data_IF_081164773101
#
_entry.id   IF_081164773101
#
_cell.length_a   1.000
_cell.length_b   1.000
_cell.length_c   1.000
_cell.angle_alpha   90.00
_cell.angle_beta   90.00
_cell.angle_gamma   90.00
#
_symmetry.space_group_name_H-M   'P 1'
#
loop_
_entity.id
_entity.type
_entity.pdbx_description
1 polymer ?
#
# COMPACT_ATOMS: atom_id res chain seq x y z
N UNK A 1 14.78 67.19 1.85
CA UNK A 1 15.43 66.35 1.47
C UNK A 1 17.16 65.92 1.45
N UNK A 2 17.65 65.23 2.23
CA UNK A 2 19.52 64.92 2.20
C UNK A 2 20.03 64.35 3.14
N UNK A 3 19.84 62.99 2.84
CA UNK A 3 20.67 61.83 3.84
C UNK A 3 22.28 62.53 4.12
N UNK A 4 22.73 62.24 4.66
CA UNK A 4 24.16 62.18 5.44
C UNK A 4 24.71 61.01 6.17
N UNK A 5 25.86 60.53 5.80
CA UNK A 5 26.56 59.39 5.77
C UNK A 5 27.85 59.99 7.02
N UNK A 6 27.72 59.42 8.13
CA UNK A 6 29.35 59.30 8.68
C UNK A 6 29.42 58.18 9.58
N UNK A 7 31.04 57.51 8.95
CA UNK A 7 31.89 56.14 9.63
C UNK A 7 32.29 56.53 10.59
N UNK A 8 32.57 55.88 11.77
CA UNK A 8 33.69 55.74 12.25
C UNK A 8 33.51 54.85 13.06
N UNK A 9 34.65 54.29 13.02
CA UNK A 9 35.32 52.77 14.08
C UNK A 9 35.82 52.52 15.34
N UNK A 10 35.95 51.72 15.95
CA UNK A 10 36.95 51.13 17.23
C UNK A 10 36.60 51.56 18.43
N UNK A 11 36.37 50.72 19.24
CA UNK A 11 37.08 50.30 20.69
C UNK A 11 36.32 49.07 21.46
N UNK A 12 37.50 47.98 21.58
CA UNK A 12 36.82 46.68 22.84
C UNK A 12 36.96 47.40 24.10
N UNK A 13 35.68 46.70 24.69
CA UNK A 13 35.19 46.03 26.00
C UNK A 13 34.66 44.92 26.05
N UNK A 14 35.63 43.95 26.51
CA UNK A 14 35.43 42.63 27.32
C UNK A 14 34.55 42.75 28.62
N UNK A 15 33.04 42.24 28.04
CA UNK A 15 32.57 42.29 29.77
C UNK A 15 31.67 40.54 29.83
N UNK A 16 32.54 39.98 31.03
CA UNK A 16 31.67 38.87 30.96
C UNK A 16 30.38 39.08 31.38
N UNK A 17 29.11 38.59 30.80
CA UNK A 17 27.63 38.23 31.11
C UNK A 17 27.32 36.76 30.50
N UNK A 18 26.64 36.07 32.09
CA UNK A 18 26.36 35.36 32.47
C UNK A 18 25.38 34.47 30.79
N UNK A 19 25.15 33.39 30.41
CA UNK A 19 24.42 33.04 29.81
C UNK A 19 22.40 33.12 30.31
N UNK A 20 21.74 33.85 29.56
CA UNK A 20 20.35 34.22 29.46
C UNK A 20 19.60 32.85 29.88
N UNK A 21 18.90 32.78 30.74
CA UNK A 21 18.30 31.39 31.07
C UNK A 21 16.81 31.51 30.24
N UNK A 22 16.74 30.50 29.68
CA UNK A 22 15.83 30.31 28.71
C UNK A 22 14.30 30.21 29.66
N UNK A 23 13.74 31.09 29.49
CA UNK A 23 12.28 31.26 30.10
C UNK A 23 11.81 30.72 29.24
N UNK A 24 11.16 29.26 29.93
CA UNK A 24 9.74 28.48 29.81
C UNK A 24 9.22 28.95 29.46
N UNK A 25 8.51 28.98 27.74
CA UNK A 25 7.40 29.41 27.36
C UNK A 25 6.22 28.86 28.05
N UNK A 26 5.27 29.30 28.68
CA UNK A 26 4.35 28.50 29.76
C UNK A 26 3.37 27.90 28.23
N UNK A 27 2.33 27.38 28.97
CA UNK A 27 1.48 26.57 28.02
C UNK A 27 0.87 27.59 27.40
N UNK A 28 0.47 27.12 25.67
CA UNK A 28 0.04 28.16 25.19
C UNK A 28 -1.56 28.17 25.25
N UNK A 29 -1.93 29.50 25.14
CA UNK A 29 -3.49 29.99 25.63
C UNK A 29 -4.29 29.08 24.92
N UNK A 30 -5.13 28.58 25.16
CA UNK A 30 -6.01 27.69 24.21
C UNK A 30 -6.23 26.12 24.50
N UNK A 31 -5.42 25.77 25.60
CA UNK A 31 -5.27 24.58 26.10
C UNK A 31 -6.19 24.56 26.99
N UNK A 32 -7.14 24.33 27.50
CA UNK A 32 -8.87 24.75 27.95
C UNK A 32 -8.88 22.97 28.19
N UNK A 33 -8.89 22.47 29.53
CA UNK A 33 -9.14 21.16 29.77
C UNK A 33 -10.26 20.60 29.10
N UNK A 34 -10.89 18.68 29.04
CA UNK A 34 -11.81 19.03 29.18
C UNK A 34 -12.67 18.64 30.27
N UNK A 35 -13.85 19.03 30.11
CA UNK A 35 -14.87 19.71 31.19
C UNK A 35 -15.72 18.34 31.47
N UNK A 36 -15.98 17.95 32.44
CA UNK A 36 -17.16 16.68 32.35
C UNK A 36 -18.31 16.86 31.13
N UNK A 37 -19.16 17.77 31.21
CA UNK A 37 -19.98 17.96 30.10
C UNK A 37 -19.37 18.25 28.91
N UNK A 38 -18.14 18.62 28.22
CA UNK A 38 -17.50 17.81 27.41
C UNK A 38 -17.39 16.83 26.94
N UNK A 39 -16.62 15.98 27.85
CA UNK A 39 -16.52 14.57 27.86
C UNK A 39 -17.94 14.23 27.37
N UNK A 40 -18.91 13.95 28.02
CA UNK A 40 -20.25 13.68 28.14
C UNK A 40 -21.06 14.27 26.49
N UNK A 41 -20.70 15.02 25.93
CA UNK A 41 -20.86 15.56 24.61
C UNK A 41 -20.27 14.68 23.69
N UNK A 42 -19.01 14.70 23.84
CA UNK A 42 -18.08 13.78 23.10
C UNK A 42 -18.59 12.64 22.84
N UNK A 43 -18.92 11.78 23.97
CA UNK A 43 -19.66 10.13 23.90
C UNK A 43 -20.63 10.56 22.92
N UNK A 44 -21.49 11.08 23.25
CA UNK A 44 -23.20 11.09 22.74
C UNK A 44 -22.46 11.38 21.09
N UNK A 45 -21.98 12.21 20.30
CA UNK A 45 -21.47 12.62 19.13
C UNK A 45 -20.81 11.49 18.34
N UNK A 46 -20.22 10.48 19.36
CA UNK A 46 -19.52 9.67 19.13
C UNK A 46 -20.03 8.29 18.84
N UNK A 47 -20.75 8.17 19.79
CA UNK A 47 -21.91 6.81 19.82
C UNK A 47 -23.14 7.24 18.37
N UNK A 48 -23.41 8.54 17.92
CA UNK A 48 -24.08 8.13 17.11
C UNK A 48 -23.62 8.53 15.56
N UNK A 49 -22.43 8.97 15.66
CA UNK A 49 -21.92 8.55 14.58
C UNK A 49 -21.03 7.52 13.96
N UNK A 50 -20.53 6.56 15.01
CA UNK A 50 -19.38 5.44 14.89
C UNK A 50 -18.22 5.75 13.74
N UNK A 51 -17.47 6.82 14.63
CA UNK A 51 -16.49 7.71 13.58
C UNK A 51 -15.56 5.83 13.04
N UNK A 52 -15.48 5.92 12.01
CA UNK A 52 -14.88 4.91 11.18
C UNK A 52 -13.63 5.74 10.56
N UNK A 53 -12.20 6.05 10.73
CA UNK A 53 -11.29 6.50 10.12
C UNK A 53 -11.22 7.84 10.18
N UNK A 54 -10.64 9.06 9.68
CA UNK A 54 -10.81 9.94 9.50
C UNK A 54 -12.07 10.98 9.05
N UNK A 55 -12.36 10.40 8.03
CA UNK A 55 -14.44 11.00 8.00
C UNK A 55 -14.67 11.37 8.90
N UNK A 56 -15.33 9.77 9.58
CA UNK A 56 -16.26 9.93 10.79
C UNK A 56 -15.90 11.00 11.63
N UNK A 57 -14.19 11.00 12.56
CA UNK A 57 -13.91 12.33 13.10
C UNK A 57 -13.94 13.32 12.72
N UNK A 58 -14.23 13.61 11.33
CA UNK A 58 -14.74 15.03 11.46
C UNK A 58 -16.18 15.03 11.21
N UNK A 59 -17.03 14.58 11.15
CA UNK A 59 -18.72 14.59 11.37
C UNK A 59 -18.66 14.99 12.94
N UNK A 60 -18.09 13.75 14.07
CA UNK A 60 -17.79 13.89 15.32
C UNK A 60 -18.24 15.30 15.60
N UNK A 61 -16.24 16.04 14.82
CA UNK A 61 -16.22 17.43 15.56
C UNK A 61 -17.39 18.18 14.70
N UNK A 62 -17.74 17.99 13.31
CA UNK A 62 -18.84 18.91 13.48
C UNK A 62 -19.85 18.99 13.90
N UNK A 63 -20.37 17.94 14.51
CA UNK A 63 -21.26 18.14 15.72
C UNK A 63 -21.36 18.44 16.96
N UNK A 64 -19.52 18.15 17.23
CA UNK A 64 -19.34 18.58 18.51
C UNK A 64 -19.42 20.29 18.66
N UNK A 65 -18.55 20.82 17.74
CA UNK A 65 -18.07 22.12 17.46
C UNK A 65 -19.73 22.92 17.31
N UNK A 66 -20.36 22.27 16.58
CA UNK A 66 -22.08 22.96 16.71
C UNK A 66 -22.95 22.88 18.01
N UNK A 67 -22.55 21.90 19.02
CA UNK A 67 -23.15 22.33 20.32
C UNK A 67 -22.00 22.88 21.42
N UNK A 68 -20.87 23.28 21.13
CA UNK A 68 -20.14 23.67 21.48
C UNK A 68 -19.81 25.50 21.40
N UNK A 69 -20.34 25.90 20.31
CA UNK A 69 -20.77 27.26 20.19
C UNK A 69 -22.51 27.59 20.67
N UNK A 70 -23.14 26.77 20.74
CA UNK A 70 -24.48 26.71 21.35
C UNK A 70 -24.34 27.09 23.01
N UNK A 71 -23.53 26.00 23.14
CA UNK A 71 -23.07 25.89 24.89
C UNK A 71 -21.91 26.92 25.19
N UNK A 72 -21.57 28.34 24.42
CA UNK A 72 -20.57 29.10 25.11
C UNK A 72 -19.11 28.35 25.36
N UNK A 73 -18.51 27.64 24.73
CA UNK A 73 -17.35 26.61 24.85
C UNK A 73 -15.84 26.46 23.16
N UNK A 74 -15.31 26.43 23.73
CA UNK A 74 -14.10 27.05 22.71
C UNK A 74 -14.54 25.37 21.67
N UNK A 75 -14.64 25.87 20.58
CA UNK A 75 -14.44 24.67 19.43
C UNK A 75 -13.19 24.22 19.92
N UNK A 76 -12.98 22.37 18.93
CA UNK A 76 -12.06 21.59 19.20
C UNK A 76 -11.52 21.24 17.82
N UNK A 77 -10.08 20.88 17.38
CA UNK A 77 -9.83 20.40 16.55
C UNK A 77 -10.04 18.50 16.54
N UNK A 78 -10.14 18.09 15.28
CA UNK A 78 -10.54 16.68 15.45
C UNK A 78 -9.78 15.80 15.85
N UNK A 79 -8.14 16.22 16.05
CA UNK A 79 -7.40 15.67 16.63
C UNK A 79 -7.35 15.53 18.31
N UNK A 80 -7.89 16.58 18.92
CA UNK A 80 -7.90 16.67 20.18
C UNK A 80 -8.83 15.46 20.48
N UNK A 81 -10.40 16.16 19.86
CA UNK A 81 -11.58 15.25 20.51
C UNK A 81 -11.02 13.71 20.00
N UNK A 82 -10.56 13.16 19.06
CA UNK A 82 -10.10 11.99 18.40
C UNK A 82 -9.22 11.30 20.05
N UNK A 83 -8.38 11.90 20.25
CA UNK A 83 -7.33 11.92 21.26
C UNK A 83 -7.78 11.46 23.09
N UNK A 84 -9.07 12.61 23.09
CA UNK A 84 -9.36 12.27 24.21
C UNK A 84 -10.22 11.57 24.41
N UNK A 85 -11.19 10.64 23.42
CA UNK A 85 -11.90 9.33 23.36
C UNK A 85 -10.87 8.47 23.21
N UNK A 86 -9.60 8.14 22.08
CA UNK A 86 -8.76 7.62 22.81
C UNK A 86 -8.07 7.15 23.93
N UNK A 87 -7.91 8.20 24.80
CA UNK A 87 -7.62 8.10 26.25
C UNK A 87 -8.83 7.42 26.87
N UNK A 88 -10.21 7.78 26.99
CA UNK A 88 -10.72 7.07 27.71
C UNK A 88 -11.11 5.87 27.22
N UNK A 89 -10.99 5.54 26.45
CA UNK A 89 -11.19 4.33 26.22
C UNK A 89 -9.85 3.03 26.38
N UNK A 90 -8.61 4.01 26.79
CA UNK A 90 -7.00 3.17 27.26
C UNK A 90 -7.10 3.62 29.14
N UNK A 91 -8.37 3.59 29.64
CA UNK A 91 -8.06 3.78 30.73
C UNK A 91 -8.11 2.85 31.37
N UNK A 92 -7.37 2.59 32.04
CA UNK A 92 -6.90 1.13 33.12
C UNK A 92 -8.23 1.17 33.87
N UNK A 93 -8.20 -0.20 34.30
CA UNK A 93 -9.23 -0.79 35.75
C UNK A 93 -8.48 -0.02 36.59
N UNK A 94 -9.11 0.63 37.23
CA UNK A 94 -8.73 0.71 38.89
C UNK A 94 -8.10 -0.23 39.29
N UNK A 95 -7.17 0.09 40.41
CA UNK A 95 -6.08 -1.21 40.71
C UNK A 95 -6.83 -1.06 41.99
N UNK A 96 -7.85 -2.53 42.88
CA UNK A 96 -8.62 -2.30 43.61
C UNK A 96 -9.89 -2.45 43.77
N UNK A 97 -10.81 -1.97 44.64
CA UNK A 97 -12.24 -1.95 44.90
C UNK A 97 -12.37 -0.81 44.38
N UNK A 98 -11.84 0.25 43.08
CA UNK A 98 -12.10 1.23 42.36
C UNK A 98 -13.54 1.19 41.59
N UNK A 99 -14.51 2.50 41.63
CA UNK A 99 -15.70 1.63 40.65
C UNK A 99 -15.31 2.79 39.85
N UNK A 100 -15.42 1.98 38.51
CA UNK A 100 -14.69 2.38 37.34
C UNK A 100 -15.97 3.50 36.58
N UNK A 101 -15.44 5.21 36.40
CA UNK A 101 -16.34 6.04 35.77
C UNK A 101 -17.55 5.80 34.70
N UNK A 102 -18.50 6.12 34.44
CA UNK A 102 -19.63 5.87 34.12
C UNK A 102 -19.38 6.18 32.42
N UNK A 103 -18.41 7.86 32.52
CA UNK A 103 -17.59 8.02 31.08
C UNK A 103 -16.80 7.40 30.45
N UNK A 104 -15.76 6.50 31.37
CA UNK A 104 -15.03 5.30 30.84
C UNK A 104 -15.60 4.10 30.39
N UNK A 105 -16.79 3.65 31.52
CA UNK A 105 -17.62 2.66 30.66
C UNK A 105 -18.29 3.04 29.32
N UNK A 106 -18.82 4.01 29.28
CA UNK A 106 -19.29 4.55 28.26
C UNK A 106 -18.48 4.56 26.83
N UNK A 107 -16.99 5.06 26.94
CA UNK A 107 -16.24 5.07 25.92
C UNK A 107 -16.14 3.98 25.40
N UNK A 108 -15.90 2.89 26.52
CA UNK A 108 -15.59 1.25 25.87
C UNK A 108 -16.83 0.82 25.62
N UNK A 109 -17.74 1.15 25.70
CA UNK A 109 -19.26 0.38 24.90
C UNK A 109 -19.37 0.41 23.44
N UNK A 110 -18.98 2.30 23.58
CA UNK A 110 -19.15 3.04 22.42
C UNK A 110 -18.01 2.50 21.08
N UNK A 111 -16.69 2.13 21.77
CA UNK A 111 -15.28 1.71 20.76
C UNK A 111 -15.93 0.20 20.51
N UNK A 112 -16.40 -0.48 21.19
CA UNK A 112 -16.72 -2.18 20.86
C UNK A 112 -18.07 -2.35 19.33
N UNK A 113 -18.94 -0.83 19.65
CA UNK A 113 -19.85 -0.72 18.44
C UNK A 113 -19.15 0.08 17.39
N UNK A 114 -17.89 0.70 17.34
CA UNK A 114 -17.47 0.81 16.68
C UNK A 114 -16.65 -0.22 15.54
N UNK A 115 -16.04 -1.35 16.47
CA UNK A 115 -15.19 -2.06 16.18
C UNK A 115 -16.22 -3.07 15.59
N UNK A 116 -17.17 -2.98 15.94
CA UNK A 116 -18.66 -4.10 15.16
C UNK A 116 -18.64 -4.02 13.76
N UNK A 117 -19.35 -2.17 14.06
CA UNK A 117 -19.47 -1.95 12.45
C UNK A 117 -18.36 -1.91 11.80
N UNK A 118 -16.60 -2.02 11.64
CA UNK A 118 -15.71 -2.10 10.93
C UNK A 118 -15.85 -3.74 10.50
N UNK A 119 -16.21 -4.96 11.42
CA UNK A 119 -16.02 -5.95 11.34
C UNK A 119 -17.13 -6.70 10.37
N UNK A 120 -18.53 -6.02 10.58
CA UNK A 120 -19.55 -6.36 9.66
C UNK A 120 -19.40 -5.78 7.70
N UNK A 121 -17.88 -5.24 7.88
CA UNK A 121 -17.49 -5.03 6.28
C UNK A 121 -17.10 -6.43 5.33
N UNK A 122 -18.17 -6.79 4.55
CA UNK A 122 -17.90 -8.23 3.73
C UNK A 122 -17.05 -8.03 3.23
N UNK A 123 -15.89 -8.72 3.93
CA UNK A 123 -14.73 -8.96 2.32
C UNK A 123 -15.67 -9.69 1.61
N UNK A 124 -15.89 -9.41 0.40
CA UNK A 124 -16.10 -9.94 -0.57
C UNK A 124 -15.30 -10.93 -1.40
N UNK A 125 -15.22 -12.44 -1.21
CA UNK A 125 -14.23 -13.09 -0.99
C UNK A 125 -13.93 -13.67 -2.78
N UNK A 126 -14.81 -13.27 -3.55
CA UNK A 126 -14.83 -13.32 -5.18
C UNK A 126 -13.68 -13.27 -5.48
N UNK A 127 -12.36 -13.17 -5.48
CA UNK A 127 -10.93 -12.78 -5.91
C UNK A 127 -10.21 -13.69 -5.28
N UNK A 128 -10.54 -14.58 -4.59
CA UNK A 128 -9.39 -15.76 -4.29
C UNK A 128 -9.72 -17.10 -4.92
N UNK A 129 -9.67 -17.08 -5.96
CA UNK A 129 -9.37 -18.72 -6.92
C UNK A 129 -8.83 -19.38 -6.53
N UNK A 130 -9.23 -20.66 -5.80
CA UNK A 130 -8.81 -22.08 -6.13
C UNK A 130 -6.99 -22.14 -6.42
N UNK A 131 -6.57 -22.66 -4.59
CA UNK A 131 -5.86 -23.58 -4.62
C UNK A 131 -6.14 -24.55 -3.42
N UNK A 132 -6.62 -25.57 -3.51
CA UNK A 132 -6.14 -26.97 -3.33
C UNK A 132 -6.41 -27.59 -2.02
N UNK A 133 -6.61 -27.51 -0.74
CA UNK A 133 -6.99 -28.99 -0.25
C UNK A 133 -5.98 -29.30 1.21
N UNK A 134 -6.67 -29.53 1.58
CA UNK A 134 -6.52 -29.89 3.61
C UNK A 134 -5.64 -29.58 4.15
N UNK A 135 -5.73 -29.16 4.92
CA UNK A 135 -5.45 -28.88 6.38
C UNK A 135 -6.11 -28.53 7.74
N UNK A 136 -5.76 -29.25 8.56
CA UNK A 136 -7.29 -29.44 9.67
C UNK A 136 -6.86 -27.72 10.44
N UNK A 137 -8.14 -27.56 11.09
CA UNK A 137 -8.47 -26.59 12.10
C UNK A 137 -9.18 -27.24 13.13
N UNK A 138 -8.94 -27.08 14.51
CA UNK A 138 -9.22 -27.40 15.99
C UNK A 138 -8.73 -26.36 16.56
N UNK A 139 -9.35 -25.60 17.25
CA UNK A 139 -9.85 -24.90 18.33
C UNK A 139 -8.35 -23.97 18.80
N UNK A 140 -9.23 -22.83 18.94
CA UNK A 140 -9.00 -21.70 19.99
C UNK A 140 -7.51 -21.50 21.50
N UNK A 141 -6.84 -20.37 20.71
CA UNK A 141 -6.77 -19.76 22.36
C UNK A 141 -6.83 -18.57 22.28
N UNK A 142 -6.89 -17.53 22.96
CA UNK A 142 -6.93 -16.12 23.08
C UNK A 142 -5.36 -15.42 23.30
N UNK A 143 -5.23 -14.24 22.42
CA UNK A 143 -4.22 -13.08 22.69
C UNK A 143 -3.56 -13.19 24.08
N UNK A 144 -2.65 -13.29 24.07
CA UNK A 144 -0.92 -12.84 24.99
C UNK A 144 -0.57 -11.38 24.82
N UNK A 145 -0.83 -10.62 25.55
CA UNK A 145 -0.57 -9.10 25.10
C UNK A 145 0.83 -8.47 25.79
N UNK A 146 1.98 -8.00 24.18
CA UNK A 146 2.64 -7.69 25.40
C UNK A 146 3.15 -6.71 26.12
N UNK A 147 3.10 -6.89 27.37
CA UNK A 147 3.42 -5.62 28.17
C UNK A 147 4.66 -4.74 27.63
N UNK A 148 4.64 -3.66 27.18
CA UNK A 148 5.56 -2.55 27.20
C UNK A 148 5.20 -1.90 28.36
N UNK A 149 6.42 -1.93 29.16
CA UNK A 149 6.24 -1.40 30.75
C UNK A 149 6.71 0.04 30.20
N UNK A 150 6.19 1.57 30.25
CA UNK A 150 6.39 2.74 30.40
C UNK A 150 6.89 3.09 31.18
N UNK A 151 8.30 3.26 31.47
CA UNK A 151 8.81 3.95 32.33
C UNK A 151 8.84 5.17 32.04
N UNK A 152 8.17 5.82 33.66
CA UNK A 152 7.78 7.28 33.84
C UNK A 152 9.29 7.88 34.48
N UNK A 153 10.24 8.58 33.43
CA UNK A 153 11.19 9.49 34.18
C UNK A 153 10.98 10.60 35.13
N UNK A 154 11.11 9.74 36.47
CA UNK A 154 11.24 10.58 37.68
C UNK A 154 12.66 11.36 38.01
N UNK A 155 12.29 12.20 38.65
CA UNK A 155 13.68 13.15 39.26
C UNK A 155 14.59 12.43 39.67
N UNK A 156 15.81 12.82 39.53
CA UNK A 156 17.02 11.98 40.27
C UNK A 156 16.53 12.23 42.09
N UNK A 157 16.13 11.15 42.93
CA UNK A 157 16.19 10.93 44.12
C UNK A 157 17.42 9.77 44.40
N UNK A 158 18.32 10.18 45.18
CA UNK A 158 19.70 9.16 45.33
C UNK A 158 19.10 7.69 45.44
N UNK A 159 20.11 6.65 45.22
CA UNK A 159 19.59 5.33 45.16
C UNK A 159 19.81 4.91 46.67
N UNK A 160 18.74 4.55 47.01
CA UNK A 160 18.50 3.34 48.32
C UNK A 160 19.00 2.31 47.64
N UNK A 161 19.95 1.62 47.88
CA UNK A 161 20.30 0.04 48.22
C UNK A 161 18.67 -0.92 48.20
N UNK A 162 18.41 -1.17 46.67
CA UNK A 162 17.80 -2.20 46.82
C UNK A 162 18.64 -3.70 47.73
N UNK A 163 17.72 -4.11 49.18
CA UNK A 163 18.38 -5.14 49.36
C UNK A 163 17.97 -6.61 48.44
N UNK A 164 18.40 -7.14 47.70
CA UNK A 164 17.96 -8.25 47.08
C UNK A 164 18.13 -9.13 48.21
N UNK A 165 17.06 -9.60 48.26
CA UNK A 165 16.16 -10.63 49.24
C UNK A 165 16.38 -11.73 47.73
N UNK A 166 17.32 -12.34 47.44
CA UNK A 166 17.64 -13.83 47.10
C UNK A 166 17.15 -14.88 47.84
N UNK A 167 15.81 -15.19 47.35
CA UNK A 167 15.42 -17.04 47.98
C UNK A 167 16.33 -17.64 47.62
N UNK A 168 17.63 -18.03 48.33
CA UNK A 168 18.93 -18.77 48.24
C UNK A 168 18.68 -20.11 47.53
N UNK A 169 17.24 -20.65 47.99
CA UNK A 169 16.78 -21.83 46.68
C UNK A 169 17.04 -21.67 45.47
N UNK A 170 16.62 -20.50 45.15
CA UNK A 170 16.31 -20.34 43.47
C UNK A 170 17.81 -20.25 42.92
N UNK A 171 18.71 -19.88 43.59
CA UNK A 171 19.85 -19.51 42.85
C UNK A 171 21.11 -20.98 42.83
N UNK A 172 20.87 -21.86 43.96
CA UNK A 172 21.21 -23.21 43.86
C UNK A 172 20.85 -24.01 42.69
N UNK A 173 19.01 -24.04 42.52
CA UNK A 173 18.67 -25.03 41.70
C UNK A 173 18.75 -24.47 40.63
N UNK A 174 19.27 -23.29 40.19
CA UNK A 174 19.81 -22.31 38.50
C UNK A 174 20.91 -22.73 38.58
N UNK A 175 21.92 -23.01 39.20
CA UNK A 175 23.09 -23.18 39.07
C UNK A 175 23.38 -24.88 38.78
N UNK A 176 22.41 -25.60 39.83
CA UNK A 176 22.46 -27.15 39.39
C UNK A 176 21.78 -27.51 38.37
N UNK A 177 20.44 -26.50 37.25
CA UNK A 177 19.67 -27.29 36.29
C UNK A 177 21.10 -26.77 35.51
N UNK A 178 22.11 -25.18 35.49
CA UNK A 178 22.93 -24.80 34.65
C UNK A 178 24.14 -26.27 34.44
N UNK A 179 23.92 -26.91 34.62
CA UNK A 179 25.02 -28.18 34.84
C UNK A 179 24.53 -29.51 34.36
N UNK A 180 22.98 -29.36 34.33
CA UNK A 180 22.27 -30.44 33.91
C UNK A 180 22.37 -30.67 32.17
N UNK A 181 23.21 -31.49 31.58
CA UNK A 181 23.67 -31.70 30.33
C UNK A 181 22.23 -31.73 29.21
N UNK A 182 20.69 -32.02 30.04
CA UNK A 182 19.51 -32.37 29.20
C UNK A 182 18.90 -31.00 29.00
N UNK A 183 19.79 -30.17 30.44
CA UNK A 183 18.78 -28.68 29.92
C UNK A 183 19.72 -27.92 29.49
N UNK A 184 21.03 -28.27 28.79
CA UNK A 184 22.17 -27.59 28.01
C UNK A 184 21.32 -27.81 26.61
N UNK A 185 21.19 -29.03 26.36
CA UNK A 185 21.12 -29.22 25.04
C UNK A 185 19.56 -28.93 24.66
N UNK A 186 18.76 -28.18 25.42
CA UNK A 186 17.12 -28.21 25.52
C UNK A 186 17.22 -26.41 24.86
N UNK A 187 18.73 -25.80 25.68
CA UNK A 187 18.87 -24.69 25.49
C UNK A 187 19.67 -24.01 24.68
N UNK A 188 20.42 -24.71 23.79
CA UNK A 188 21.19 -25.01 22.75
C UNK A 188 20.07 -25.33 21.65
N UNK A 189 19.04 -26.28 21.35
CA UNK A 189 17.87 -26.06 20.59
C UNK A 189 16.78 -25.08 20.34
N UNK A 190 16.76 -24.46 21.52
CA UNK A 190 16.09 -23.34 21.29
C UNK A 190 17.22 -22.29 20.86
N UNK A 191 18.37 -21.76 21.11
CA UNK A 191 18.86 -21.13 20.22
C UNK A 191 18.61 -21.53 18.50
N UNK A 192 19.49 -22.83 18.36
CA UNK A 192 19.24 -23.25 17.05
C UNK A 192 17.99 -23.43 16.04
N UNK A 193 16.98 -23.27 17.07
CA UNK A 193 14.97 -22.71 16.36
C UNK A 193 15.24 -21.70 16.45
N UNK A 194 15.34 -20.64 17.33
CA UNK A 194 15.72 -19.30 17.39
C UNK A 194 16.55 -18.63 15.59
N UNK A 195 17.50 -19.34 15.67
CA UNK A 195 18.48 -18.77 14.82
C UNK A 195 18.03 -18.84 13.38
N UNK A 196 17.54 -20.22 13.29
CA UNK A 196 16.65 -20.54 12.07
C UNK A 196 16.17 -20.24 11.66
N UNK A 197 14.67 -19.36 12.76
CA UNK A 197 13.34 -18.75 12.28
C UNK A 197 14.01 -16.93 11.69
N UNK A 198 15.04 -16.80 12.41
CA UNK A 198 15.59 -15.32 12.34
C UNK A 198 16.29 -15.03 10.84
N UNK A 199 16.58 -16.20 10.83
CA UNK A 199 17.03 -16.48 8.82
C UNK A 199 16.36 -16.59 8.21
N UNK A 200 15.00 -17.72 8.12
CA UNK A 200 14.06 -17.85 7.53
C UNK A 200 13.15 -16.23 7.33
N UNK A 201 13.38 -15.55 8.49
CA UNK A 201 12.20 -13.95 8.74
C UNK A 201 13.10 -13.44 7.88
N UNK A 202 14.39 -13.39 7.94
CA UNK A 202 15.43 -12.00 6.61
C UNK A 202 14.99 -12.62 5.56
N UNK A 203 15.14 -13.77 5.07
CA UNK A 203 15.02 -14.40 3.81
C UNK A 203 13.50 -13.58 3.12
N UNK A 204 12.68 -13.76 3.68
CA UNK A 204 11.56 -13.29 3.31
C UNK A 204 11.36 -12.05 3.47
N UNK A 205 12.31 -11.05 4.26
CA UNK A 205 12.57 -9.46 4.08
C UNK A 205 13.41 -9.20 2.96
N UNK A 206 13.83 -10.15 2.65
CA UNK A 206 14.91 -10.06 1.46
C UNK A 206 14.09 -9.80 0.36
N UNK A 207 13.46 -10.93 0.02
CA UNK A 207 12.69 -11.55 -0.93
C UNK A 207 11.21 -10.01 -1.03
N UNK A 208 10.62 -9.89 0.07
CA UNK A 208 9.72 -8.35 -0.33
C UNK A 208 10.75 -7.33 -0.38
N UNK A 209 11.77 -7.11 -0.15
CA UNK A 209 12.53 -5.75 -0.88
C UNK A 209 13.03 -6.18 -2.21
N UNK A 210 13.41 -7.26 -2.87
CA UNK A 210 13.59 -7.22 -4.10
C UNK A 210 12.20 -7.13 -4.97
N UNK A 211 11.19 -7.74 -4.60
CA UNK A 211 9.89 -7.69 -5.18
C UNK A 211 9.32 -6.48 -5.17
N UNK A 212 9.47 -5.43 -4.08
CA UNK A 212 8.96 -3.71 -3.87
C UNK A 212 10.30 -3.24 -5.11
N UNK A 213 11.31 -3.89 -5.44
CA UNK A 213 12.21 -2.83 -6.08
C UNK A 213 12.14 -2.99 -7.75
N UNK A 214 11.73 -4.16 -8.00
CA UNK A 214 11.34 -4.68 -9.13
C UNK A 214 9.40 -4.21 -9.47
N UNK A 215 8.79 -3.91 -8.33
CA UNK A 215 7.31 -3.41 -8.86
C UNK A 215 7.68 -2.01 -9.27
N UNK A 216 8.39 -1.01 -8.56
CA UNK A 216 8.90 0.29 -8.87
C UNK A 216 9.56 0.31 -10.36
N UNK A 217 10.47 -0.77 -10.50
CA UNK A 217 10.55 -0.27 -11.57
C UNK A 217 10.45 -0.50 -13.10
N UNK A 218 8.98 -1.52 -12.62
CA UNK A 218 7.96 -1.87 -13.97
C UNK A 218 7.20 -0.32 -13.49
N UNK A 219 6.99 0.28 -12.38
CA UNK A 219 5.99 1.45 -12.68
C UNK A 219 6.96 2.75 -13.20
N UNK A 220 8.15 2.75 -12.75
CA UNK A 220 9.10 4.04 -13.63
C UNK A 220 9.31 3.69 -15.40
N UNK A 221 9.05 2.59 -15.57
CA UNK A 221 8.73 1.53 -17.45
C UNK A 221 7.42 2.27 -17.76
N UNK A 222 6.51 2.22 -16.83
CA UNK A 222 4.69 2.17 -17.01
C UNK A 222 4.74 4.28 -17.48
N UNK A 223 5.42 5.02 -16.41
CA UNK A 223 5.56 6.21 -16.54
C UNK A 223 6.15 6.78 -17.66
N UNK A 224 7.28 6.14 -17.96
CA UNK A 224 8.29 6.36 -19.44
C UNK A 224 7.32 6.09 -20.98
N UNK A 225 6.68 5.05 -20.63
CA UNK A 225 5.89 4.59 -22.30
C UNK A 225 4.74 5.97 -22.43
N UNK A 226 3.97 6.29 -21.03
CA UNK A 226 2.87 6.98 -20.57
C UNK A 226 3.61 8.26 -21.41
N UNK A 227 4.76 8.93 -20.89
CA UNK A 227 5.38 10.12 -21.10
C UNK A 227 5.76 10.05 -23.04
N UNK A 228 6.22 9.14 -23.00
CA UNK A 228 6.46 8.66 -24.63
C UNK A 228 5.22 8.77 -25.39
N UNK A 229 3.98 8.08 -25.09
CA UNK A 229 2.88 8.29 -26.08
C UNK A 229 2.07 9.83 -25.86
N UNK A 230 2.32 10.52 -24.74
CA UNK A 230 1.82 11.69 -24.60
C UNK A 230 2.54 12.50 -25.52
N UNK A 231 3.52 12.33 -25.83
CA UNK A 231 4.73 13.26 -26.82
C UNK A 231 4.59 12.44 -28.23
N UNK A 232 4.04 11.41 -28.50
CA UNK A 232 3.58 11.41 -29.81
C UNK A 232 1.97 11.35 -29.88
N UNK A 233 1.25 11.66 -29.24
CA UNK A 233 -0.25 12.21 -29.22
C UNK A 233 0.14 13.99 -29.56
N UNK A 234 0.57 14.78 -29.01
CA UNK A 234 1.19 15.68 -29.18
C UNK A 234 1.48 16.27 -30.54
N UNK A 235 2.75 15.42 -30.44
CA UNK A 235 3.12 15.43 -32.19
C UNK A 235 2.14 14.94 -33.04
N UNK A 236 1.16 14.40 -33.19
CA UNK A 236 0.02 14.08 -33.90
C UNK A 236 -0.99 15.54 -33.78
N UNK A 237 -1.47 15.71 -32.24
CA UNK A 237 -2.28 16.65 -32.72
C UNK A 237 -1.54 18.04 -33.78
N UNK A 238 -0.04 18.14 -33.26
CA UNK A 238 0.92 19.53 -33.99
C UNK A 238 0.39 18.83 -35.45
N UNK A 239 0.71 17.55 -36.23
CA UNK A 239 0.71 16.97 -37.57
C UNK A 239 -0.46 16.43 -38.15
N UNK A 240 -1.32 16.56 -37.65
CA UNK A 240 -2.45 15.45 -37.65
C UNK A 240 -3.17 15.75 -38.83
N UNK A 241 -4.00 15.34 -40.08
CA UNK A 241 -4.70 15.48 -41.46
C UNK A 241 -5.01 16.81 -40.91
N UNK A 242 -5.01 17.74 -41.89
CA UNK A 242 -5.61 18.78 -41.74
C UNK A 242 -7.08 18.58 -42.07
N UNK A 243 -8.01 19.27 -41.93
CA UNK A 243 -10.05 18.84 -42.14
C UNK A 243 -9.38 18.69 -43.94
N UNK A 244 -9.57 17.81 -44.43
CA UNK A 244 -10.27 17.91 -45.60
C UNK A 244 -11.55 18.74 -46.01
N UNK A 245 -10.82 19.95 -46.55
CA UNK A 245 -11.66 21.15 -46.89
C UNK A 245 -11.69 20.35 -48.44
N UNK A 246 -13.28 20.30 -48.58
CA UNK A 246 -13.49 19.82 -50.32
C UNK A 246 -12.98 21.03 -51.54
N UNK A 247 -12.26 20.63 -52.09
CA UNK A 247 -12.69 21.17 -53.37
C UNK A 247 -11.50 20.90 -54.15
N UNK A 248 -11.73 19.47 -55.61
CA UNK A 248 -11.16 19.14 -56.43
C UNK A 248 -9.99 20.03 -57.10
N UNK A 249 -9.46 19.64 -58.37
CA UNK A 249 -8.84 20.17 -59.19
C UNK A 249 -7.58 18.85 -59.64
N UNK A 250 -7.59 18.07 -60.67
CA UNK A 250 -6.65 16.85 -61.25
C UNK A 250 -5.64 17.91 -61.26
N UNK A 251 -4.49 16.50 -60.58
CA UNK A 251 -2.98 16.41 -61.52
C UNK A 251 -2.93 14.98 -61.49
N UNK A 252 -1.95 14.59 -62.49
CA UNK A 252 -1.27 13.25 -62.82
C UNK A 252 -0.38 13.15 -61.78
N UNK A 253 -0.46 13.32 -60.46
CA UNK A 253 0.09 12.73 -59.71
C UNK A 253 0.52 11.49 -59.33
N UNK A 254 1.67 11.07 -59.85
CA UNK A 254 1.82 9.54 -59.13
C UNK A 254 1.15 8.83 -58.31
N UNK A 255 0.41 7.38 -58.62
CA UNK A 255 -0.50 6.76 -57.94
C UNK A 255 0.02 6.56 -56.28
N UNK A 256 -0.15 6.77 -55.04
CA UNK A 256 -0.48 6.34 -54.40
C UNK A 256 0.48 4.99 -53.59
N UNK A 257 0.49 4.23 -54.40
CA UNK A 257 1.09 2.59 -55.02
C UNK A 257 2.31 3.02 -55.39
N UNK A 258 2.70 4.35 -55.68
CA UNK A 258 4.09 4.54 -56.04
C UNK A 258 4.86 5.13 -54.79
N UNK A 259 4.10 5.77 -53.91
CA UNK A 259 5.02 6.63 -53.01
C UNK A 259 5.23 5.46 -51.71
N UNK A 260 4.56 4.39 -51.76
CA UNK A 260 4.95 3.40 -50.52
C UNK A 260 6.19 2.34 -51.16
N UNK A 261 6.25 2.29 -52.80
CA UNK A 261 6.91 1.18 -52.88
C UNK A 261 8.64 2.32 -52.95
N UNK A 262 8.65 3.59 -53.15
CA UNK A 262 9.69 4.15 -52.87
C UNK A 262 10.26 4.35 -51.37
N UNK A 263 9.54 4.23 -50.49
CA UNK A 263 9.53 4.06 -48.87
C UNK A 263 10.56 2.75 -48.50
N UNK A 264 9.96 1.76 -48.95
CA UNK A 264 9.96 0.65 -48.62
C UNK A 264 10.16 -0.47 -49.35
N UNK A 265 11.55 -0.76 -50.08
CA UNK A 265 11.91 -1.04 -51.75
C UNK A 265 11.33 -2.97 -51.62
N UNK A 266 11.08 -3.52 -50.43
CA UNK A 266 11.67 -4.92 -49.89
C UNK A 266 10.01 -5.74 -49.65
N UNK A 267 9.01 -4.69 -49.92
CA UNK A 267 8.11 -4.96 -49.84
C UNK A 267 7.21 -5.64 -51.30
N UNK A 268 7.41 -7.18 -51.80
CA UNK A 268 6.65 -7.28 -52.75
C UNK A 268 4.93 -7.02 -53.01
N UNK A 269 4.62 -6.18 -53.56
CA UNK A 269 3.15 -5.92 -53.64
C UNK A 269 2.56 -7.25 -54.85
N UNK A 270 1.49 -8.05 -54.36
CA UNK A 270 0.46 -8.73 -55.58
C UNK A 270 -0.42 -8.47 -55.56
N UNK A 271 -1.53 -7.79 -56.52
CA UNK A 271 -2.90 -7.21 -56.26
C UNK A 271 -3.53 -6.62 -55.30
N UNK A 272 -2.66 -5.78 -54.73
CA UNK A 272 -2.63 -5.03 -53.48
C UNK A 272 -2.91 -5.29 -52.47
N UNK A 273 -2.12 -6.16 -52.06
CA UNK A 273 -1.88 -7.18 -51.10
C UNK A 273 -0.24 -6.94 -50.43
N UNK A 274 -0.11 -6.85 -49.52
CA UNK A 274 1.62 -6.82 -48.60
C UNK A 274 1.80 -8.58 -48.54
N UNK A 275 3.16 -8.65 -48.82
CA UNK A 275 3.79 -9.69 -48.22
C UNK A 275 4.73 -9.97 -46.84
N UNK A 276 4.27 -10.38 -45.41
CA UNK A 276 5.23 -9.59 -44.48
C UNK A 276 5.18 -11.14 -44.95
N UNK A 277 6.83 -11.21 -44.61
CA UNK A 277 7.51 -12.43 -43.50
C UNK A 277 7.84 -12.15 -42.50
N UNK A 278 7.70 -13.13 -41.36
CA UNK A 278 8.82 -13.08 -40.05
C UNK A 278 9.59 -14.36 -39.82
N UNK A 279 10.56 -14.18 -39.89
CA UNK A 279 11.56 -15.14 -39.18
C UNK A 279 11.84 -14.89 -38.07
N UNK A 280 12.08 -16.05 -37.17
CA UNK A 280 11.83 -16.75 -36.02
C UNK A 280 13.02 -16.81 -35.53
N UNK A 281 13.62 -16.42 -33.75
CA UNK A 281 15.02 -16.81 -33.51
C UNK A 281 15.10 -18.02 -33.35
N UNK A 282 14.27 -18.83 -33.13
CA UNK A 282 14.23 -19.92 -32.60
C UNK A 282 14.52 -21.30 -34.06
N UNK A 283 14.24 -20.69 -35.62
CA UNK A 283 14.46 -21.22 -36.77
C UNK A 283 12.53 -22.14 -37.00
N UNK A 284 12.25 -20.57 -38.26
CA UNK A 284 11.12 -20.84 -38.20
C UNK A 284 10.27 -19.62 -38.75
N UNK A 285 9.15 -19.62 -40.07
CA UNK A 285 9.38 -18.10 -40.65
C UNK A 285 7.50 -18.74 -40.77
N UNK A 286 6.95 -17.51 -40.65
CA UNK A 286 5.68 -17.45 -41.12
C UNK A 286 5.62 -16.09 -42.33
N UNK A 287 4.66 -16.33 -43.30
CA UNK A 287 3.91 -15.57 -44.60
C UNK A 287 2.98 -15.34 -44.30
N UNK A 288 2.78 -13.68 -43.75
CA UNK A 288 1.54 -13.16 -43.51
C UNK A 288 1.05 -12.22 -44.48
N UNK A 289 -0.77 -12.07 -45.43
CA UNK A 289 -1.01 -11.32 -46.16
C UNK A 289 -1.76 -10.15 -45.62
N UNK A 290 -1.33 -9.10 -45.92
CA UNK A 290 -1.53 -7.75 -45.39
C UNK A 290 -2.60 -6.86 -46.16
N UNK A 291 -3.52 -6.64 -46.09
CA UNK A 291 -4.55 -5.64 -47.11
C UNK A 291 -4.59 -4.02 -46.41
N UNK A 292 -4.33 -3.33 -47.11
CA UNK A 292 -4.48 -1.98 -46.77
C UNK A 292 -5.48 -1.26 -46.45
N UNK A 293 -6.45 -2.01 -46.78
CA UNK A 293 -8.16 -1.08 -46.74
C UNK A 293 -8.82 -1.49 -45.02
N UNK A 294 -9.11 -0.90 -44.34
CA UNK A 294 -9.45 -0.33 -43.34
C UNK A 294 -11.06 -1.16 -42.92
N UNK A 295 -11.23 -1.80 -44.06
CA UNK A 295 -12.55 -2.79 -44.19
C UNK A 295 -12.51 -4.01 -44.10
N UNK A 296 -11.89 -4.03 -42.47
CA UNK A 296 -11.64 -5.59 -41.92
C UNK A 296 -12.43 -6.57 -41.96
N UNK A 297 -13.44 -6.96 -42.58
CA UNK A 297 -14.71 -7.98 -42.50
C UNK A 297 -14.87 -8.35 -43.43
N UNK A 298 -14.04 -8.29 -44.72
CA UNK A 298 -13.87 -9.56 -45.72
C UNK A 298 -12.99 -10.74 -45.33
N UNK A 299 -12.79 -11.59 -45.31
CA UNK A 299 -12.17 -12.80 -44.56
C UNK A 299 -11.34 -13.04 -45.69
N UNK A 300 -10.14 -13.44 -45.12
CA UNK A 300 -8.82 -13.07 -45.58
C UNK A 300 -8.92 -14.04 -46.65
N UNK A 301 -8.98 -14.60 -48.39
CA UNK A 301 -9.39 -15.13 -48.61
C UNK A 301 -7.86 -15.38 -49.85
N UNK A 302 -7.25 -16.48 -49.26
CA UNK A 302 -5.65 -16.96 -49.97
C UNK A 302 -6.48 -17.51 -50.94
N UNK A 303 -5.78 -16.94 -52.11
CA UNK A 303 -5.86 -16.97 -53.43
C UNK A 303 -5.39 -18.46 -54.29
N UNK A 304 -4.89 -19.36 -53.44
CA UNK A 304 -4.25 -20.90 -53.66
C UNK A 304 -5.56 -21.70 -53.26
N UNK A 305 -6.81 -21.32 -52.94
CA UNK A 305 -7.83 -22.01 -52.32
C UNK A 305 -8.70 -22.85 -53.29
N UNK A 306 -8.93 -22.87 -54.60
CA UNK A 306 -10.06 -22.72 -55.50
C UNK A 306 -9.81 -24.05 -56.19
N UNK A 307 -10.36 -25.19 -55.52
CA UNK A 307 -10.84 -26.01 -55.80
C UNK A 307 -10.02 -27.33 -56.56
N UNK A 308 -10.23 -28.42 -55.66
CA UNK A 308 -10.38 -29.93 -56.37
C UNK A 308 -11.05 -30.85 -54.87
N UNK A 309 -12.17 -30.92 -54.61
CA UNK A 309 -12.66 -31.81 -53.90
C UNK A 309 -13.99 -32.41 -54.41
N UNK A 310 -13.25 -33.79 -55.14
CA UNK A 310 -14.03 -34.87 -55.96
C UNK A 310 -14.49 -35.90 -54.53
N UNK A 311 -15.43 -35.99 -54.03
CA UNK A 311 -16.03 -36.73 -53.13
C UNK A 311 -16.63 -38.17 -53.98
N UNK A 312 -15.94 -39.31 -53.62
CA UNK A 312 -16.58 -40.47 -53.68
C UNK A 312 -16.59 -41.51 -52.39
N UNK A 313 -17.71 -41.90 -51.79
CA UNK A 313 -17.36 -42.90 -50.82
C UNK A 313 -17.42 -44.40 -51.79
N UNK A 314 -16.48 -45.27 -51.19
CA UNK A 314 -16.80 -46.97 -51.72
C UNK A 314 -16.22 -47.32 -50.59
N UNK A 315 -17.79 -48.43 -49.83
CA UNK A 315 -17.26 -49.16 -49.22
C UNK A 315 -15.99 -50.52 -49.17
N UNK A 316 -15.85 -50.88 -48.34
CA UNK A 316 -15.63 -52.15 -47.70
C UNK A 316 -14.61 -52.98 -47.14
N UNK A 317 -14.43 -53.43 -46.26
CA UNK A 317 -14.13 -54.83 -46.06
C UNK A 317 -12.00 -54.35 -45.30
N UNK A 318 -12.12 -54.83 -43.65
CA UNK A 318 -11.89 -56.14 -43.16
C UNK A 318 -10.20 -56.24 -43.15
N UNK A 319 -9.95 -57.11 -42.13
CA UNK A 319 -8.35 -57.85 -41.75
C UNK A 319 -7.87 -56.60 -40.87
N UNK A 320 -7.29 -56.61 -39.91
CA UNK A 320 -7.18 -57.81 -38.96
C UNK A 320 -6.01 -57.95 -38.06
N UNK A 321 -6.03 -58.38 -36.50
CA UNK A 321 -4.93 -58.78 -35.69
C UNK A 321 -3.36 -58.05 -35.61
N UNK A 322 -2.89 -57.58 -34.63
CA UNK A 322 -2.73 -58.66 -33.15
C UNK A 322 -1.68 -57.25 -32.34
N UNK A 323 -2.09 -57.58 -31.25
CA UNK A 323 -1.84 -58.45 -29.90
C UNK A 323 -0.33 -58.44 -29.45
N UNK A 324 0.10 -58.28 -28.58
CA UNK A 324 1.06 -58.28 -27.48
C UNK A 324 2.45 -57.68 -27.98
N UNK A 325 3.69 -57.15 -26.94
CA UNK A 325 3.60 -57.08 -25.36
C UNK A 325 3.61 -55.37 -24.83
#
# INVERSE_FOLDING_TARGET
>A
KGKKRTHSSDSDADTDEAPATKQHRGRPKGSSNFSGPDITQLLVCTERVLPVGGKGWKEVTASYNKWAVESNRPERDTRSLESKFKLLVKAKKPTGHGVCPSEVKDAKRIDRAINEKVVIRPLDDSDIGALSSDDSIEVLNPKVAKVRTAVARRAPTPPLRRKSRTNAPDVMSKLVSSFDPEAQQALQEQRAQHSFQTTQLLALNQQLRDANATAESLRNRLAEVERARDRAELKLELYGPAPLAGSGSGHPGKSRAQYVADEYPDLVRRGGKIRCETIYPEGGGCVEWITDTEDSDKENFDPSSSSSSSFLPSFGSSFGSSGLD
#
